data_IF_351717378459
#
_entry.id   IF_351717378459
#
_cell.length_a   1.000
_cell.length_b   1.000
_cell.length_c   1.000
_cell.angle_alpha   90.00
_cell.angle_beta   90.00
_cell.angle_gamma   90.00
#
_symmetry.space_group_name_H-M   'P 1'
#
loop_
_entity.id
_entity.type
_entity.pdbx_description
1 polymer ?
#
# COMPACT_ATOMS: atom_id res chain seq x y z
N UNK A 1 3.28 10.19 1.65
CA UNK A 1 2.08 10.34 1.57
C UNK A 1 1.67 9.19 1.65
N UNK A 2 0.03 9.21 1.99
CA UNK A 2 -0.81 7.97 2.03
C UNK A 2 -1.61 7.30 0.47
N UNK A 3 -1.87 6.62 -0.06
CA UNK A 3 -2.30 6.48 -1.22
C UNK A 3 -3.68 5.86 -0.34
N UNK A 4 -4.68 6.16 -0.86
CA UNK A 4 -6.30 5.21 -0.75
C UNK A 4 -7.54 5.34 -2.24
N UNK A 5 -7.64 4.07 -2.63
CA UNK A 5 -8.29 4.27 -3.65
C UNK A 5 -9.66 3.21 -3.31
N UNK A 6 -10.86 3.23 -3.74
CA UNK A 6 -11.96 2.61 -4.14
C UNK A 6 -12.33 1.92 -5.61
N UNK A 7 -12.45 0.78 -6.07
CA UNK A 7 -12.95 0.40 -7.10
C UNK A 7 -14.26 -0.06 -6.98
N UNK A 8 -15.27 0.05 -7.85
CA UNK A 8 -16.72 -0.13 -7.62
C UNK A 8 -17.16 -1.01 -9.10
N UNK A 9 -18.54 -0.88 -9.46
CA UNK A 9 -18.89 -1.42 -10.26
C UNK A 9 -18.91 0.13 -11.43
N UNK A 10 -19.12 1.28 -10.60
CA UNK A 10 -19.39 2.43 -11.03
C UNK A 10 -18.06 3.16 -11.47
N UNK A 11 -16.91 2.81 -10.64
CA UNK A 11 -15.65 3.54 -10.80
C UNK A 11 -14.70 1.87 -11.17
N UNK A 12 -14.46 1.57 -12.31
CA UNK A 12 -13.91 0.62 -12.26
C UNK A 12 -12.11 0.64 -12.31
N UNK A 13 -11.74 1.83 -12.41
CA UNK A 13 -10.48 2.17 -12.61
C UNK A 13 -9.77 3.49 -11.60
N UNK A 14 -8.75 3.94 -11.35
CA UNK A 14 -8.25 5.00 -10.44
C UNK A 14 -6.51 4.61 -11.07
N UNK A 15 -6.09 5.73 -11.98
CA UNK A 15 -4.72 5.41 -12.66
C UNK A 15 -4.14 6.42 -11.07
N UNK A 16 -3.11 6.16 -11.18
CA UNK A 16 -1.93 6.77 -9.99
C UNK A 16 -0.77 7.74 -11.21
N UNK A 17 -0.37 8.55 -11.33
CA UNK A 17 0.45 8.98 -12.03
C UNK A 17 0.90 10.54 -11.70
N UNK A 18 2.45 10.39 -12.03
CA UNK A 18 2.90 11.91 -11.71
C UNK A 18 3.33 12.98 -12.55
N UNK A 19 3.75 14.06 -12.35
CA UNK A 19 3.84 15.39 -13.06
C UNK A 19 5.25 14.81 -14.36
N UNK A 20 5.20 14.91 -15.12
CA UNK A 20 5.94 14.65 -16.36
C UNK A 20 7.26 15.75 -15.87
N UNK A 21 6.73 16.97 -15.41
CA UNK A 21 7.95 18.03 -15.32
C UNK A 21 8.45 17.27 -13.43
N UNK A 22 7.90 16.63 -13.16
CA UNK A 22 8.87 16.00 -11.70
C UNK A 22 9.85 14.98 -11.93
N UNK A 23 11.43 15.60 -11.65
CA UNK A 23 12.12 14.56 -11.56
C UNK A 23 12.95 14.27 -10.15
N UNK A 24 12.32 13.95 -9.75
CA UNK A 24 12.05 13.04 -8.63
C UNK A 24 11.77 11.42 -8.74
N UNK A 25 12.34 10.60 -8.29
CA UNK A 25 12.00 9.39 -8.01
C UNK A 25 10.74 9.02 -7.53
N UNK A 26 9.70 8.60 -7.66
CA UNK A 26 8.44 8.38 -7.24
C UNK A 26 8.02 6.43 -7.09
N UNK A 27 8.08 5.91 -5.86
CA UNK A 27 7.52 4.76 -5.25
C UNK A 27 6.31 5.00 -5.47
N UNK A 28 5.05 4.24 -5.67
CA UNK A 28 4.01 3.48 -5.28
C UNK A 28 4.16 2.47 -4.56
N UNK A 29 3.89 2.03 -3.32
CA UNK A 29 4.13 0.41 -2.66
C UNK A 29 2.62 0.30 -2.12
N UNK A 30 1.64 -0.49 -2.68
CA UNK A 30 0.45 -0.65 -2.46
C UNK A 30 0.58 -1.69 -0.76
N UNK A 31 -0.15 -1.40 0.13
CA UNK A 31 -0.41 -2.06 1.56
C UNK A 31 -1.09 -3.24 1.68
N UNK A 32 -2.21 -2.80 1.12
CA UNK A 32 -3.68 -3.75 1.43
C UNK A 32 -4.65 -3.77 0.29
N UNK A 33 -5.10 -4.64 0.37
CA UNK A 33 -6.33 -4.86 -1.27
C UNK A 33 -7.34 -5.60 0.25
N UNK A 34 -8.76 -4.45 0.01
CA UNK A 34 -9.91 -5.25 0.93
C UNK A 34 -11.66 -4.83 0.44
N UNK A 35 -12.08 -5.72 0.51
CA UNK A 35 -13.77 -5.52 0.51
C UNK A 35 -13.93 -4.84 1.63
N UNK A 36 -14.79 -3.72 1.55
CA UNK A 36 -15.96 -3.26 2.55
C UNK A 36 -17.83 -3.35 2.67
N UNK A 37 -17.69 -2.30 3.36
CA UNK A 37 -19.29 -2.36 3.67
C UNK A 37 -20.12 -2.19 2.31
N UNK A 38 -21.13 -3.01 1.90
CA UNK A 38 -21.93 -2.94 0.86
C UNK A 38 -21.16 -3.65 -0.05
N UNK A 39 -20.63 -4.68 0.19
CA UNK A 39 -19.62 -5.40 -1.25
C UNK A 39 -20.45 -6.99 -1.05
N UNK A 40 -20.26 -7.01 -2.01
CA UNK A 40 -21.35 -8.84 -2.46
C UNK A 40 -20.36 -9.83 -2.14
N UNK A 41 -21.01 -11.47 -1.57
CA UNK A 41 -20.21 -12.39 -1.47
C UNK A 41 -20.14 -13.02 -2.60
N UNK A 42 -19.20 -12.17 -3.73
CA UNK A 42 -18.54 -12.42 -5.16
C UNK A 42 -17.08 -12.80 -5.36
N UNK A 43 -16.55 -13.37 -6.63
CA UNK A 43 -15.42 -13.12 -6.52
C UNK A 43 -14.75 -11.85 -7.20
N UNK A 44 -14.00 -10.41 -6.49
CA UNK A 44 -13.63 -9.61 -7.00
C UNK A 44 -12.35 -9.56 -7.67
N UNK A 45 -11.91 -9.43 -8.61
CA UNK A 45 -10.41 -9.49 -9.23
C UNK A 45 -9.95 -7.84 -9.74
N UNK A 46 -8.86 -7.58 -8.72
CA UNK A 46 -8.06 -6.36 -9.04
C UNK A 46 -6.68 -6.64 -9.85
N UNK A 47 -6.51 -5.95 -10.69
CA UNK A 47 -5.94 -5.90 -12.11
C UNK A 47 -4.84 -5.28 -11.58
N UNK A 48 -3.13 -4.68 -11.77
CA UNK A 48 -2.57 -3.85 -12.05
C UNK A 48 -2.30 -3.71 -13.31
N UNK A 49 -2.43 -2.46 -13.61
CA UNK A 49 -2.06 -1.90 -15.62
C UNK A 49 -0.57 -1.25 -15.15
N UNK A 50 0.46 -1.69 -15.53
CA UNK A 50 1.31 -0.88 -15.79
C UNK A 50 2.36 -1.13 -16.91
N UNK A 51 3.70 -0.57 -16.80
CA UNK A 51 5.09 -0.99 -17.60
C UNK A 51 5.96 -2.02 -17.11
N UNK A 52 6.18 -3.26 -18.29
CA UNK A 52 7.51 -3.94 -18.22
C UNK A 52 8.50 -3.46 -18.32
N UNK A 53 9.78 -4.01 -18.33
CA UNK A 53 10.80 -3.68 -19.02
C UNK A 53 11.46 -3.30 -20.23
N UNK A 54 10.15 -4.17 -21.19
CA UNK A 54 10.40 -3.14 -22.44
C UNK A 54 9.40 -2.68 -22.58
N UNK A 55 8.96 -1.17 -21.89
CA UNK A 55 8.56 -0.41 -21.99
C UNK A 55 6.81 -0.93 -22.34
N UNK A 56 6.09 -2.06 -22.54
CA UNK A 56 4.92 -2.30 -22.72
C UNK A 56 4.17 -2.30 -21.76
N UNK A 57 2.68 -1.86 -22.09
CA UNK A 57 1.74 -2.09 -21.06
C UNK A 57 1.33 -3.50 -21.01
N UNK A 58 1.63 -4.12 -19.64
CA UNK A 58 1.04 -4.96 -19.08
C UNK A 58 0.15 -5.29 -18.04
N UNK A 59 -1.10 -5.94 -18.33
CA UNK A 59 -2.25 -6.21 -16.98
C UNK A 59 -2.05 -6.79 -16.13
N UNK A 60 -1.54 -7.36 -14.61
CA UNK A 60 -1.78 -8.24 -13.52
C UNK A 60 -2.48 -8.77 -13.22
N UNK A 61 -3.40 -9.70 -12.53
CA UNK A 61 -3.79 -9.76 -11.26
C UNK A 61 -3.38 -9.94 -10.14
N UNK A 62 -3.35 -9.14 -9.23
CA UNK A 62 -2.47 -8.78 -8.08
C UNK A 62 -3.40 -9.13 -6.51
N UNK A 63 -5.08 -9.52 -6.79
CA UNK A 63 -5.79 -9.46 -5.42
C UNK A 63 -7.17 -10.77 -6.07
N UNK A 64 -7.61 -11.62 -5.65
CA UNK A 64 -8.80 -12.22 -5.80
C UNK A 64 -9.81 -12.60 -4.30
N UNK A 65 -10.56 -11.49 -4.09
CA UNK A 65 -10.98 -11.41 -2.38
C UNK A 65 -12.29 -11.87 -3.06
N UNK A 66 -12.93 -12.27 -1.87
CA UNK A 66 -14.34 -12.86 -1.47
C UNK A 66 -14.67 -13.05 -0.28
N UNK A 67 -15.97 -12.06 0.06
CA UNK A 67 -16.21 -11.89 1.77
C UNK A 67 -16.35 -13.46 2.74
N UNK A 68 -17.09 -14.32 1.61
CA UNK A 68 -17.20 -15.66 2.58
C UNK A 68 -15.60 -16.48 2.91
N UNK A 69 -14.50 -16.23 2.01
CA UNK A 69 -13.16 -16.66 2.22
C UNK A 69 -11.91 -16.30 1.93
N UNK A 70 -11.54 -15.01 1.43
CA UNK A 70 -10.96 -13.89 1.73
C UNK A 70 -11.09 -12.42 1.33
N UNK A 71 -11.82 -11.82 2.43
CA UNK A 71 -12.52 -10.39 2.33
C UNK A 71 -11.06 -9.78 2.03
N UNK A 72 -9.71 -9.85 3.02
CA UNK A 72 -8.50 -8.89 2.75
C UNK A 72 -7.54 -9.65 2.35
N UNK A 73 -6.46 -8.63 1.75
CA UNK A 73 -4.61 -9.52 1.38
C UNK A 73 -3.92 -8.06 1.87
N UNK A 74 -3.14 -8.50 2.37
CA UNK A 74 -1.70 -8.01 2.54
C UNK A 74 -0.76 -7.96 1.16
N UNK A 75 -0.49 -7.14 0.88
CA UNK A 75 0.41 -7.27 -0.36
C UNK A 75 2.23 -7.00 -0.15
N UNK A 76 2.54 -6.45 1.51
CA UNK A 76 3.38 -6.10 2.13
C UNK A 76 4.19 -5.36 1.51
N UNK A 77 3.25 -4.14 1.18
CA UNK A 77 4.33 -3.24 0.26
C UNK A 77 4.62 -3.09 -0.83
N UNK A 78 3.79 -4.26 -1.79
CA UNK A 78 4.31 -4.55 -3.58
C UNK A 78 4.21 -3.24 -3.93
N UNK A 79 5.95 -3.03 -4.42
CA UNK A 79 6.28 -1.72 -5.29
C UNK A 79 6.05 -1.47 -6.59
N UNK A 80 5.05 -0.44 -6.88
CA UNK A 80 5.25 0.19 -8.28
C UNK A 80 5.71 1.29 -8.88
N UNK A 81 6.00 1.30 -10.17
CA UNK A 81 6.64 2.60 -10.26
C UNK A 81 5.55 3.15 -11.44
N UNK A 82 5.23 4.64 -10.96
CA UNK A 82 4.34 5.24 -11.77
C UNK A 82 4.33 5.40 -13.06
N UNK A 83 3.71 5.49 -14.04
CA UNK A 83 2.08 5.26 -14.53
C UNK A 83 1.84 4.07 -13.70
N UNK A 84 0.87 4.09 -12.74
CA UNK A 84 -0.22 2.21 -12.37
C UNK A 84 -1.73 3.16 -12.74
N UNK A 85 -2.43 1.44 -12.58
CA UNK A 85 -3.74 1.82 -12.93
C UNK A 85 -4.37 0.66 -12.17
N UNK A 86 -4.92 0.78 -10.91
CA UNK A 86 -5.28 -0.65 -10.32
C UNK A 86 -7.12 -0.67 -11.67
N UNK A 87 -7.25 -1.83 -11.71
CA UNK A 87 -8.87 -1.63 -12.25
C UNK A 87 -9.59 -3.12 -11.34
N UNK A 88 -10.40 -3.01 -11.61
CA UNK A 88 -11.42 -4.05 -10.98
C UNK A 88 -11.84 -5.30 -11.76
N UNK A 89 -11.35 -6.15 -12.92
CA UNK A 89 -11.42 -6.73 -14.00
C UNK A 89 -12.47 -7.95 -13.47
N UNK A 90 -13.13 -7.99 -12.20
CA UNK A 90 -14.21 -8.84 -12.12
C UNK A 90 -14.70 -8.16 -10.53
N UNK A 91 -16.15 -8.70 -10.34
CA UNK A 91 -16.99 -8.10 -9.12
C UNK A 91 -17.36 -7.15 -9.10
N UNK A 92 -18.15 -6.11 -7.99
CA UNK A 92 -18.55 -5.42 -8.01
C UNK A 92 -18.30 -4.06 -7.42
N UNK A 93 -17.47 -4.55 -5.88
CA UNK A 93 -16.78 -3.86 -5.35
C UNK A 93 -17.68 -3.87 -4.32
N UNK A 94 -17.34 -2.84 -3.16
CA UNK A 94 -16.39 -2.09 -3.42
C UNK A 94 -15.59 -2.67 -2.98
N UNK A 95 -13.98 -2.61 -3.19
CA UNK A 95 -12.44 -2.64 -3.06
C UNK A 95 -11.65 -1.40 -2.87
N UNK A 96 -11.36 -1.11 -1.64
CA UNK A 96 -10.62 -0.34 -1.21
C UNK A 96 -8.91 -0.93 -1.06
N UNK A 97 -7.67 -0.41 -2.27
CA UNK A 97 -6.83 -0.16 -1.97
C UNK A 97 -6.01 0.61 -1.07
N UNK A 98 -5.23 0.73 -0.72
CA UNK A 98 -4.25 1.14 0.38
C UNK A 98 -2.76 0.98 0.57
N UNK A 99 -1.85 2.18 0.63
CA UNK A 99 -0.64 2.10 0.21
C UNK A 99 0.21 3.59 0.67
N UNK A 100 1.22 3.52 0.35
CA UNK A 100 2.32 4.73 0.43
C UNK A 100 2.84 5.05 -0.77
N UNK A 101 3.24 6.79 -0.92
CA UNK A 101 3.79 7.11 -1.86
C UNK A 101 5.10 7.71 -1.31
N UNK A 102 6.14 7.24 -1.66
CA UNK A 102 7.14 7.49 -1.32
C UNK A 102 7.95 8.56 -2.67
N UNK A 103 8.98 9.81 -2.30
CA UNK A 103 9.07 10.36 -3.07
C UNK A 103 10.94 10.54 -2.97
N UNK A 104 11.65 10.35 -3.67
CA UNK A 104 13.19 10.65 -3.32
C UNK A 104 13.84 11.81 -4.32
N UNK A 105 14.30 12.75 -3.70
CA UNK A 105 14.80 13.70 -4.93
C UNK A 105 16.31 13.15 -5.08
N UNK A 106 16.75 13.66 -6.50
CA UNK A 106 18.24 13.49 -6.47
C UNK A 106 18.73 14.26 -5.54
N UNK A 107 20.20 14.01 -5.31
CA UNK A 107 21.04 14.59 -4.47
C UNK A 107 21.92 15.65 -5.20
N UNK A 108 21.26 16.33 -6.35
CA UNK A 108 21.90 17.24 -7.12
C UNK A 108 21.55 18.78 -6.35
N UNK A 109 20.00 19.00 -6.07
CA UNK A 109 19.32 19.90 -5.28
C UNK A 109 19.93 19.78 -3.50
N UNK A 110 21.48 20.51 -3.63
CA UNK A 110 21.76 20.77 -2.24
C UNK A 110 21.28 22.05 -1.50
N UNK A 111 20.73 21.08 -0.31
CA UNK A 111 19.63 21.69 0.71
C UNK A 111 19.45 21.19 1.82
N UNK A 112 19.98 21.80 2.88
CA UNK A 112 20.42 21.09 4.37
C UNK A 112 19.34 20.36 4.90
N UNK A 113 20.09 18.71 5.15
CA UNK A 113 19.02 17.80 6.38
C UNK A 113 18.91 18.68 7.47
N UNK A 114 17.47 18.39 7.85
CA UNK A 114 16.88 19.14 8.85
C UNK A 114 16.46 17.54 9.04
N UNK A 115 17.57 17.29 10.12
CA UNK A 115 17.39 16.45 11.11
C UNK A 115 16.30 16.08 11.55
N UNK A 116 15.43 15.36 11.82
CA UNK A 116 14.88 14.46 12.36
C UNK A 116 15.23 13.06 12.94
N UNK A 117 16.23 13.18 13.34
CA UNK A 117 16.81 12.18 14.28
C UNK A 117 15.53 11.34 15.36
N UNK A 118 15.17 10.27 14.57
CA UNK A 118 14.26 9.38 15.38
C UNK A 118 15.37 8.72 16.69
N UNK A 119 15.44 9.76 17.53
CA UNK A 119 16.25 8.55 18.59
C UNK A 119 15.70 7.44 19.02
N UNK A 120 15.65 5.96 18.55
CA UNK A 120 15.62 5.22 19.47
C UNK A 120 15.86 5.18 20.63
N UNK A 121 15.06 5.46 21.59
CA UNK A 121 15.12 5.17 23.28
C UNK A 121 15.63 3.62 23.41
N UNK A 122 16.86 3.30 23.20
CA UNK A 122 16.86 1.73 23.59
C UNK A 122 16.81 1.33 25.53
N UNK A 123 16.40 0.95 26.08
CA UNK A 123 16.60 -0.09 27.13
C UNK A 123 16.00 0.46 28.46
N UNK A 124 15.06 0.28 29.00
CA UNK A 124 14.74 0.23 30.40
C UNK A 124 14.73 -1.09 30.89
N UNK A 125 15.46 -1.93 31.00
CA UNK A 125 15.46 -3.19 31.92
C UNK A 125 14.77 -2.94 33.41
N UNK A 126 13.43 -2.81 33.24
CA UNK A 126 12.85 -2.29 34.98
C UNK A 126 13.02 -4.29 35.39
N UNK A 127 14.09 -3.66 36.47
CA UNK A 127 14.29 -4.43 37.48
C UNK A 127 13.10 -4.78 38.37
N UNK A 128 12.51 -5.85 38.18
CA UNK A 128 11.07 -6.44 38.93
C UNK A 128 11.48 -6.87 40.43
N UNK A 129 11.41 -6.64 41.31
CA UNK A 129 11.97 -6.97 43.06
C UNK A 129 11.32 -8.36 42.95
N UNK A 130 11.65 -9.12 43.87
CA UNK A 130 11.50 -10.51 44.22
C UNK A 130 10.00 -10.51 44.80
N UNK A 131 9.31 -11.10 44.30
CA UNK A 131 8.16 -11.92 44.69
C UNK A 131 8.38 -12.63 45.88
N UNK A 132 7.77 -12.07 47.43
CA UNK A 132 7.78 -12.74 48.32
C UNK A 132 6.94 -14.26 48.36
N UNK A 133 6.79 -15.32 49.04
CA UNK A 133 5.95 -16.51 48.81
C UNK A 133 4.76 -15.99 49.65
N UNK A 134 3.46 -16.38 49.12
CA UNK A 134 2.60 -15.95 50.79
C UNK A 134 2.83 -17.14 51.46
N UNK A 135 2.74 -17.17 52.82
CA UNK A 135 2.14 -17.42 54.12
C UNK A 135 1.19 -18.10 53.93
N UNK A 136 1.33 -19.75 54.10
CA UNK A 136 0.28 -20.86 54.25
C UNK A 136 -0.85 -20.30 55.66
#
# INVERSE_FOLDING_TARGET
LLLGCELTASTKSYTFQVDEEDNSEHILALSVVCLTDGAKDECNVVEVIGRNHENQEIAVPVANLRLSCQPLLNLNNFKLQPPVTFRLAAGSGPVHLTGWHRIMHREDDSFEEDDYLFEEDEEDEEDLPPIKPAKK
#
